data_IF_328180700777
#
_entry.id   IF_328180700777
#
_cell.length_a   1.000
_cell.length_b   1.000
_cell.length_c   1.000
_cell.angle_alpha   90.00
_cell.angle_beta   90.00
_cell.angle_gamma   90.00
#
_symmetry.space_group_name_H-M   'P 1'
#
loop_
_entity.id
_entity.type
_entity.pdbx_description
1 polymer ?
#
# COMPACT_ATOMS: atom_id res chain seq x y z
N UNK A 1 8.34 23.79 6.46
CA UNK A 1 8.04 22.31 6.03
C UNK A 1 8.28 20.95 6.77
N UNK A 2 7.57 20.75 7.69
CA UNK A 2 8.18 19.58 8.32
C UNK A 2 7.66 18.73 7.48
N UNK A 3 8.30 17.83 6.32
CA UNK A 3 8.26 16.52 6.14
C UNK A 3 8.01 15.79 6.62
N UNK A 4 6.59 15.21 6.80
CA UNK A 4 6.21 13.74 7.41
C UNK A 4 7.18 12.77 7.13
N UNK A 5 7.63 12.04 8.36
CA UNK A 5 8.52 10.98 8.01
C UNK A 5 8.24 9.61 7.53
N UNK A 6 6.69 9.79 7.95
CA UNK A 6 5.90 8.57 7.69
C UNK A 6 4.37 8.79 6.68
N UNK A 7 4.91 9.61 5.77
CA UNK A 7 4.06 10.18 4.43
C UNK A 7 4.08 9.02 3.42
N UNK A 8 3.15 9.18 2.56
CA UNK A 8 2.90 8.05 1.00
C UNK A 8 3.19 8.77 -0.01
N UNK A 9 3.68 9.81 0.51
CA UNK A 9 4.04 10.70 -0.95
C UNK A 9 5.19 10.07 -1.55
N UNK A 10 5.34 9.74 -2.95
CA UNK A 10 6.42 9.68 -3.44
C UNK A 10 8.02 10.99 -3.31
N UNK A 11 8.65 10.16 -3.35
CA UNK A 11 10.19 10.73 -3.30
C UNK A 11 11.22 10.30 -4.06
N UNK A 12 11.36 10.80 -5.76
CA UNK A 12 11.82 10.05 -6.65
C UNK A 12 13.45 9.54 -6.40
N UNK A 13 14.14 10.03 -5.30
CA UNK A 13 15.87 9.71 -4.81
C UNK A 13 15.39 8.62 -3.94
N UNK A 14 14.53 8.73 -3.32
CA UNK A 14 13.52 7.69 -2.14
C UNK A 14 13.68 6.18 -2.69
N UNK A 15 13.15 6.68 -3.78
CA UNK A 15 12.35 5.56 -4.44
C UNK A 15 13.29 4.56 -5.42
N UNK A 16 14.09 5.09 -5.87
CA UNK A 16 15.52 4.00 -6.26
C UNK A 16 15.89 3.49 -5.32
N UNK A 17 16.02 3.92 -4.43
CA UNK A 17 16.86 2.91 -2.92
C UNK A 17 15.90 1.84 -2.46
N UNK A 18 14.58 2.48 -2.27
CA UNK A 18 13.66 1.45 -2.30
C UNK A 18 13.46 0.58 -2.93
N UNK A 19 13.18 0.93 -4.23
CA UNK A 19 13.26 -0.28 -5.56
C UNK A 19 14.21 -1.72 -5.27
N UNK A 20 15.65 -0.89 -4.64
CA UNK A 20 16.76 -2.43 -4.15
C UNK A 20 16.23 -3.05 -3.09
N UNK A 21 15.58 -2.69 -2.13
CA UNK A 21 15.33 -3.62 -0.91
C UNK A 21 14.20 -4.61 -1.34
N UNK A 22 13.35 -4.47 -2.63
CA UNK A 22 11.99 -4.83 -2.63
C UNK A 22 12.26 -6.49 -3.20
N UNK A 23 11.67 -7.98 -2.87
CA UNK A 23 12.01 -8.59 -3.11
C UNK A 23 11.32 -8.85 -4.55
N UNK A 24 12.13 -10.00 -5.11
CA UNK A 24 11.68 -10.27 -6.51
C UNK A 24 11.13 -11.65 -7.32
N UNK A 25 10.94 -12.42 -5.93
CA UNK A 25 10.66 -13.71 -6.41
C UNK A 25 8.97 -13.68 -5.11
N UNK A 26 8.83 -14.84 -4.85
CA UNK A 26 8.23 -14.88 -3.90
C UNK A 26 8.49 -15.82 -2.69
N UNK A 27 9.50 -16.37 -3.14
CA UNK A 27 10.66 -17.09 -1.83
C UNK A 27 11.29 -16.01 -1.65
N UNK A 28 11.47 -15.04 -1.74
CA UNK A 28 11.94 -13.80 -1.13
C UNK A 28 11.37 -13.07 0.11
N UNK A 29 9.74 -13.24 -0.66
CA UNK A 29 8.95 -12.13 -0.40
C UNK A 29 8.01 -12.77 1.43
N UNK A 30 8.14 -12.04 2.18
CA UNK A 30 8.16 -12.07 3.69
C UNK A 30 6.64 -11.43 4.14
N UNK A 31 6.49 -12.23 4.65
CA UNK A 31 4.58 -12.31 5.36
C UNK A 31 3.61 -12.98 4.03
N UNK A 32 2.66 -12.89 4.73
CA UNK A 32 1.25 -12.48 3.78
C UNK A 32 1.42 -13.93 3.20
N UNK A 33 1.04 -15.50 4.19
CA UNK A 33 1.83 -16.22 3.70
C UNK A 33 0.27 -17.29 3.25
N UNK A 34 -1.05 -16.75 3.46
CA UNK A 34 -2.17 -17.66 2.67
C UNK A 34 -1.73 -16.89 1.01
N UNK A 35 -2.03 -15.51 0.69
CA UNK A 35 -1.70 -15.02 -0.49
C UNK A 35 -0.22 -15.74 -1.26
N UNK A 36 1.01 -15.79 -0.58
CA UNK A 36 2.07 -16.45 -1.24
C UNK A 36 1.28 -17.68 -1.55
N UNK A 37 1.15 -18.66 -1.04
CA UNK A 37 0.68 -19.83 -1.11
C UNK A 37 -0.52 -19.88 -2.13
N UNK A 38 -1.27 -19.64 -2.17
CA UNK A 38 -2.01 -19.32 -3.54
C UNK A 38 -1.61 -18.80 -4.81
N UNK A 39 -1.06 -17.38 -4.72
CA UNK A 39 -0.73 -16.90 -5.69
C UNK A 39 0.53 -18.04 -6.22
N UNK A 40 1.13 -18.63 -5.66
CA UNK A 40 2.09 -20.07 -5.76
C UNK A 40 1.30 -21.16 -6.73
N UNK A 41 0.60 -21.17 -6.39
CA UNK A 41 -0.58 -22.47 -7.24
C UNK A 41 -1.33 -21.80 -8.23
N UNK A 42 -1.69 -20.36 -8.58
CA UNK A 42 -2.35 -20.26 -9.43
C UNK A 42 -1.38 -19.70 -10.75
N UNK A 43 -0.09 -19.45 -10.29
CA UNK A 43 1.28 -19.09 -11.18
C UNK A 43 1.94 -20.24 -11.95
N UNK A 44 2.01 -21.22 -11.33
CA UNK A 44 2.37 -22.71 -11.32
C UNK A 44 1.27 -23.38 -12.17
N UNK A 45 0.34 -23.07 -12.04
CA UNK A 45 -1.28 -23.62 -13.14
C UNK A 45 -1.28 -23.10 -14.34
N UNK A 46 -1.32 -21.77 -14.49
CA UNK A 46 -1.32 -21.28 -15.47
C UNK A 46 0.58 -21.10 -16.72
N UNK A 47 1.30 -21.47 -16.20
CA UNK A 47 2.45 -21.83 -16.25
C UNK A 47 2.22 -23.58 -17.17
N UNK A 48 1.65 -24.30 -16.27
CA UNK A 48 1.15 -25.56 -17.25
C UNK A 48 0.39 -25.77 -18.55
N UNK A 49 -0.25 -25.00 -18.20
CA UNK A 49 -1.55 -24.81 -19.03
C UNK A 49 -1.18 -24.06 -20.68
N UNK A 50 0.30 -23.28 -20.31
CA UNK A 50 0.43 -22.37 -21.13
C UNK A 50 -0.37 -20.95 -21.14
N UNK A 51 -1.18 -20.29 -20.45
CA UNK A 51 -2.37 -19.65 -20.34
C UNK A 51 -2.18 -17.90 -19.43
N UNK A 52 -2.37 -16.71 -19.96
CA UNK A 52 -2.49 -15.93 -18.69
C UNK A 52 -3.04 -16.12 -17.58
N UNK A 53 -2.39 -15.72 -16.24
CA UNK A 53 -2.87 -15.79 -15.04
C UNK A 53 -4.22 -15.33 -15.11
N UNK A 54 -5.19 -15.13 -14.38
CA UNK A 54 -6.83 -14.91 -14.27
C UNK A 54 -5.94 -13.47 -13.62
N UNK A 55 -6.76 -12.41 -13.70
CA UNK A 55 -6.98 -11.04 -13.42
C UNK A 55 -6.92 -11.04 -12.03
N UNK A 56 -6.31 -10.28 -10.97
CA UNK A 56 -5.47 -10.31 -9.63
C UNK A 56 -5.86 -8.90 -8.85
N UNK A 57 -6.71 -9.00 -8.08
CA UNK A 57 -6.91 -7.80 -7.28
C UNK A 57 -6.07 -7.84 -6.03
N UNK A 58 -5.61 -6.75 -6.01
CA UNK A 58 -4.94 -6.92 -4.60
C UNK A 58 -5.14 -5.62 -3.69
N UNK A 59 -5.84 -6.01 -2.50
CA UNK A 59 -6.21 -4.84 -1.54
C UNK A 59 -6.02 -4.72 -0.32
N UNK A 60 -5.65 -3.43 0.76
CA UNK A 60 -5.22 -3.41 2.03
C UNK A 60 -4.77 -1.62 1.94
N UNK A 61 -4.44 -1.86 3.38
CA UNK A 61 -3.72 -0.54 3.58
C UNK A 61 -2.32 0.19 2.69
N UNK A 62 -2.31 1.42 2.72
CA UNK A 62 -0.96 1.16 2.13
C UNK A 62 0.31 0.85 2.45
N UNK A 63 1.26 0.34 1.65
CA UNK A 63 2.74 -0.03 2.48
C UNK A 63 2.62 -1.44 2.59
N UNK A 64 1.90 -1.76 2.05
CA UNK A 64 1.62 -3.80 2.47
C UNK A 64 2.26 -4.59 1.30
N UNK A 65 2.61 -3.52 0.26
CA UNK A 65 3.67 -4.49 -0.75
C UNK A 65 2.54 -4.85 -1.43
N UNK A 66 1.80 -4.29 -1.82
CA UNK A 66 0.76 -4.49 -3.16
C UNK A 66 1.79 -4.39 -5.08
N UNK A 67 2.47 -3.19 -5.33
CA UNK A 67 3.16 -3.23 -5.98
C UNK A 67 4.22 -3.87 -6.08
N UNK A 68 5.14 -4.38 -4.87
CA UNK A 68 5.75 -5.55 -4.96
C UNK A 68 5.17 -7.11 -5.55
N UNK A 69 4.17 -7.07 -5.17
CA UNK A 69 3.44 -8.36 -5.42
C UNK A 69 3.11 -8.57 -6.96
N UNK A 70 2.78 -7.52 -7.46
CA UNK A 70 2.37 -7.04 -8.97
C UNK A 70 3.61 -7.52 -10.02
N UNK A 71 4.95 -6.81 -9.38
CA UNK A 71 6.29 -6.95 -10.09
C UNK A 71 6.63 -8.88 -9.67
N UNK A 72 6.07 -9.30 -8.32
CA UNK A 72 6.92 -10.57 -8.09
C UNK A 72 5.62 -11.62 -9.17
N UNK A 73 4.60 -11.32 -9.64
CA UNK A 73 3.70 -12.06 -10.66
C UNK A 73 4.13 -11.77 -12.05
N UNK A 74 5.10 -11.30 -12.60
CA UNK A 74 5.64 -10.87 -13.56
C UNK A 74 7.08 -11.14 -13.90
N UNK A 75 7.56 -11.32 -12.78
CA UNK A 75 8.61 -12.05 -12.75
C UNK A 75 8.83 -13.36 -12.55
N UNK A 76 7.58 -14.39 -11.90
CA UNK A 76 7.11 -15.40 -11.69
C UNK A 76 7.21 -16.17 -12.52
N UNK A 77 6.02 -15.24 -13.05
CA UNK A 77 5.59 -15.92 -14.85
C UNK A 77 6.53 -15.67 -16.18
N UNK A 78 7.42 -14.82 -15.87
CA UNK A 78 8.34 -14.85 -16.56
C UNK A 78 8.05 -13.50 -17.68
N UNK A 79 7.34 -12.49 -17.81
CA UNK A 79 6.68 -11.60 -18.75
C UNK A 79 7.02 -10.31 -18.12
N UNK A 80 6.80 -9.16 -19.10
CA UNK A 80 7.02 -7.91 -18.89
C UNK A 80 5.99 -7.47 -17.79
N UNK A 81 5.80 -6.45 -17.12
CA UNK A 81 4.75 -5.83 -16.86
C UNK A 81 4.80 -4.06 -17.48
N UNK A 82 3.82 -4.01 -17.57
CA UNK A 82 3.19 -2.01 -17.56
C UNK A 82 2.49 -1.72 -16.55
N UNK A 83 3.06 -0.91 -15.77
CA UNK A 83 2.69 0.21 -14.46
C UNK A 83 2.22 1.44 -14.86
N UNK A 84 1.00 1.61 -14.20
CA UNK A 84 0.59 2.97 -14.13
C UNK A 84 -0.58 3.19 -13.15
N UNK A 85 -1.25 4.33 -13.03
CA UNK A 85 -2.15 4.40 -12.20
C UNK A 85 -3.17 4.57 -12.04
N UNK A 86 -5.14 4.62 -11.67
CA UNK A 86 -5.87 5.24 -11.70
C UNK A 86 -6.19 6.66 -12.62
N UNK A 87 -5.60 7.17 -11.54
CA UNK A 87 -5.19 8.79 -11.62
C UNK A 87 -4.79 9.52 -13.16
N UNK A 88 -3.88 8.57 -13.61
CA UNK A 88 -2.68 8.66 -14.94
C UNK A 88 -3.55 8.42 -16.06
N UNK A 89 -4.87 7.30 -15.86
CA UNK A 89 -5.77 7.04 -16.94
C UNK A 89 -6.59 8.14 -16.93
N UNK A 90 -7.23 9.26 -17.53
CA UNK A 90 -7.92 9.90 -17.53
C UNK A 90 -8.92 9.95 -18.58
N UNK A 91 -8.68 9.38 -19.55
CA UNK A 91 -9.55 9.05 -20.97
C UNK A 91 -9.60 7.46 -21.41
N UNK A 92 -10.35 7.00 -21.86
CA UNK A 92 -10.44 5.87 -22.56
C UNK A 92 -9.36 5.23 -23.55
N UNK A 93 -8.72 6.68 -23.98
CA UNK A 93 -7.87 6.38 -25.46
C UNK A 93 -6.43 6.21 -24.78
N UNK A 94 -6.18 6.74 -23.33
CA UNK A 94 -5.50 6.72 -22.69
C UNK A 94 -5.24 4.88 -22.55
N UNK A 95 -6.02 4.58 -21.73
CA UNK A 95 -5.89 2.85 -21.50
C UNK A 95 -5.94 1.63 -22.88
N UNK A 96 -6.85 2.11 -23.71
CA UNK A 96 -6.48 2.43 -25.27
C UNK A 96 -4.74 2.03 -25.70
N UNK A 97 -4.51 2.95 -25.35
CA UNK A 97 -3.20 3.18 -25.76
C UNK A 97 -2.03 2.29 -24.94
N UNK A 98 -2.33 2.04 -23.64
CA UNK A 98 -1.56 0.94 -23.00
C UNK A 98 -2.17 -0.74 -23.38
N UNK A 99 -3.07 -0.90 -23.53
CA UNK A 99 -3.77 -2.43 -23.76
C UNK A 99 -3.41 -2.47 -25.43
N UNK A 100 -3.05 -1.93 -26.16
CA UNK A 100 -2.53 -2.33 -27.80
C UNK A 100 -0.89 -2.42 -27.31
N UNK A 101 -0.21 -2.04 -26.76
CA UNK A 101 1.01 -2.08 -26.66
C UNK A 101 1.58 -3.29 -25.36
N UNK A 102 0.54 -4.31 -25.62
CA UNK A 102 0.80 -5.67 -24.62
C UNK A 102 0.76 -6.31 -24.92
N UNK A 103 1.93 -7.00 -24.74
CA UNK A 103 2.15 -8.88 -25.53
C UNK A 103 1.30 -9.74 -24.92
N UNK A 104 1.58 -10.71 -25.29
CA UNK A 104 0.67 -11.97 -25.09
C UNK A 104 2.10 -12.34 -23.70
N UNK A 105 0.55 -12.81 -22.24
CA UNK A 105 0.97 -12.93 -21.20
C UNK A 105 1.47 -11.83 -20.31
N UNK A 106 1.84 -10.62 -20.95
CA UNK A 106 2.04 -9.58 -20.41
C UNK A 106 1.25 -8.81 -18.92
N UNK A 107 2.21 -8.61 -18.17
CA UNK A 107 1.21 -8.05 -16.96
C UNK A 107 0.56 -6.64 -16.73
N UNK A 108 -0.35 -5.83 -17.14
CA UNK A 108 -1.07 -4.76 -16.78
C UNK A 108 -0.98 -4.14 -15.02
N UNK A 109 -0.11 -3.91 -14.26
CA UNK A 109 -0.81 -2.68 -12.85
C UNK A 109 -1.52 -2.17 -13.38
N UNK A 110 -2.05 -1.69 -12.36
CA UNK A 110 -2.81 -0.24 -12.44
C UNK A 110 -3.09 -0.20 -10.81
N UNK A 111 -2.65 0.49 -9.96
CA UNK A 111 -2.00 0.99 -9.07
C UNK A 111 -3.43 2.14 -8.66
N UNK A 112 -4.17 2.51 -7.25
CA UNK A 112 -5.71 2.97 -7.45
C UNK A 112 -6.36 2.95 -8.55
N UNK A 113 -6.72 1.89 -8.55
CA UNK A 113 -7.65 1.13 -9.46
C UNK A 113 -8.65 1.68 -9.29
N UNK A 114 -9.58 1.99 -8.32
CA UNK A 114 -10.87 2.39 -7.59
C UNK A 114 -10.96 3.94 -8.24
N UNK A 115 -9.71 4.66 -8.28
CA UNK A 115 -9.73 6.23 -9.23
C UNK A 115 -9.82 6.27 -10.63
N UNK A 116 -10.03 4.79 -11.14
CA UNK A 116 -10.47 5.26 -12.65
C UNK A 116 -11.79 5.85 -13.01
N UNK A 117 -12.19 6.67 -13.76
CA UNK A 117 -13.17 6.74 -14.09
C UNK A 117 -14.40 5.97 -14.65
N UNK A 118 -15.88 6.27 -14.62
CA UNK A 118 -16.60 5.27 -15.18
C UNK A 118 -16.29 4.82 -16.84
N UNK A 119 -16.18 6.08 -17.54
CA UNK A 119 -16.02 5.69 -18.96
C UNK A 119 -14.23 5.42 -19.72
N UNK A 120 -13.68 4.65 -18.58
CA UNK A 120 -12.51 3.98 -18.73
C UNK A 120 -13.08 2.63 -18.03
N UNK A 121 -13.56 2.38 -17.14
CA UNK A 121 -13.86 0.80 -16.83
C UNK A 121 -15.16 0.25 -17.73
N UNK A 122 -15.67 0.96 -18.41
CA UNK A 122 -16.42 0.87 -19.53
C UNK A 122 -16.08 -0.09 -20.73
N UNK A 123 -14.54 0.49 -21.06
CA UNK A 123 -13.45 -0.02 -21.75
C UNK A 123 -12.79 -0.81 -21.18
N UNK A 124 -12.18 -1.01 -19.67
CA UNK A 124 -11.50 -2.26 -19.22
C UNK A 124 -12.35 -3.45 -19.34
N UNK A 125 -13.62 -3.06 -19.42
CA UNK A 125 -14.38 -4.55 -19.25
C UNK A 125 -14.41 -5.55 -20.47
N UNK A 126 -14.56 -5.35 -21.48
CA UNK A 126 -14.20 -6.11 -22.73
C UNK A 126 -12.79 -6.79 -22.49
N UNK A 127 -12.15 -5.23 -22.48
CA UNK A 127 -10.14 -5.77 -21.99
C UNK A 127 -10.28 -7.22 -21.31
N UNK A 128 -11.09 -7.33 -20.01
CA UNK A 128 -10.67 -8.17 -19.50
C UNK A 128 -11.43 -9.80 -19.63
N UNK A 129 -12.41 -9.21 -20.07
CA UNK A 129 -13.44 -10.64 -20.71
C UNK A 129 -13.47 -11.38 -22.04
N UNK A 130 -12.89 -10.56 -22.34
CA UNK A 130 -13.06 -11.31 -24.00
C UNK A 130 -11.44 -10.81 -24.50
N UNK A 131 -10.53 -10.35 -24.01
CA UNK A 131 -9.36 -9.54 -24.56
C UNK A 131 -9.39 -8.60 -25.85
N UNK A 132 -10.46 -7.71 -26.07
CA UNK A 132 -10.92 -7.08 -26.75
C UNK A 132 -11.39 -5.74 -26.79
N UNK A 133 -10.91 -4.98 -27.94
CA UNK A 133 -11.66 -3.31 -27.24
C UNK A 133 -12.42 -2.88 -28.27
N UNK A 134 -13.59 -1.98 -27.83
CA UNK A 134 -14.63 -2.00 -28.85
C UNK A 134 -14.37 -0.10 -28.68
N UNK A 135 -13.53 0.04 -30.39
CA UNK A 135 -13.75 1.75 -30.58
C UNK A 135 -14.59 2.24 -31.39
N UNK A 136 -15.06 3.26 -30.93
CA UNK A 136 -15.69 3.93 -32.23
C UNK A 136 -15.28 4.45 -33.04
N UNK A 137 -15.30 4.36 -34.10
CA UNK A 137 -14.92 5.95 -35.31
C UNK A 137 -15.84 6.23 -35.52
N UNK A 138 -16.00 7.83 -35.77
CA UNK A 138 -16.24 8.87 -36.28
C UNK A 138 -17.63 9.29 -35.26
N UNK A 139 -18.68 10.14 -35.62
CA UNK A 139 -19.28 10.83 -35.07
C UNK A 139 -20.77 10.77 -35.70
N UNK A 140 -21.93 11.21 -34.42
CA UNK A 140 -23.08 10.93 -34.42
C UNK A 140 -23.36 9.79 -35.82
N UNK A 141 -24.52 9.84 -36.26
CA UNK A 141 -25.40 8.73 -37.05
C UNK A 141 -24.07 7.49 -38.09
N UNK A 142 -23.31 8.15 -38.53
CA UNK A 142 -22.61 7.58 -38.93
C UNK A 142 -21.05 6.85 -38.34
N UNK A 143 -21.57 6.98 -37.04
CA UNK A 143 -20.25 6.69 -36.02
C UNK A 143 -20.28 4.54 -36.29
N UNK A 144 -18.92 3.73 -36.25
CA UNK A 144 -18.88 2.67 -36.15
C UNK A 144 -18.07 2.21 -35.21
N UNK A 145 -18.53 1.00 -34.65
CA UNK A 145 -17.93 0.39 -33.73
C UNK A 145 -16.66 -0.48 -34.36
N UNK A 146 -15.79 -0.65 -34.10
CA UNK A 146 -14.74 -1.75 -35.03
C UNK A 146 -14.02 -2.40 -33.41
N UNK A 147 -14.24 -3.57 -33.51
CA UNK A 147 -13.91 -4.52 -32.48
C UNK A 147 -12.23 -4.41 -32.95
N UNK A 148 -10.97 -3.97 -32.08
CA UNK A 148 -9.59 -4.44 -31.77
C UNK A 148 -9.10 -5.66 -30.48
N UNK A 149 -8.79 -6.83 -31.18
CA UNK A 149 -8.56 -8.15 -30.73
C UNK A 149 -7.20 -7.34 -29.84
N UNK A 150 -7.03 -7.79 -28.77
CA UNK A 150 -5.61 -7.56 -27.70
C UNK A 150 -5.24 -9.17 -27.25
N UNK A 151 -3.69 -9.05 -27.21
CA UNK A 151 -2.98 -10.46 -26.71
C UNK A 151 -3.81 -10.43 -25.64
N UNK A 152 -3.90 -12.06 -24.67
CA UNK A 152 -3.94 -12.59 -23.63
C UNK A 152 -3.12 -11.16 -22.90
N UNK A 153 -3.65 -11.43 -21.61
CA UNK A 153 -2.89 -10.56 -20.55
C UNK A 153 -3.45 -10.48 -19.26
N UNK A 154 -2.54 -10.08 -17.94
CA UNK A 154 -3.08 -10.54 -16.69
C UNK A 154 -3.29 -8.98 -16.25
N UNK A 155 -4.03 -8.47 -15.75
CA UNK A 155 -4.68 -7.14 -15.17
C UNK A 155 -4.57 -7.66 -13.97
N UNK A 156 -3.46 -6.92 -13.44
CA UNK A 156 -3.19 -6.77 -11.63
C UNK A 156 -3.70 -5.47 -10.97
N UNK A 157 -5.03 -5.29 -10.25
CA UNK A 157 -5.53 -3.90 -10.12
C UNK A 157 -5.05 -4.23 -8.14
N UNK A 158 -4.13 -2.78 -7.78
CA UNK A 158 -4.57 -2.72 -6.36
C UNK A 158 -5.14 -1.18 -5.56
N UNK A 159 -5.44 -1.29 -4.61
CA UNK A 159 -6.71 -0.15 -4.44
C UNK A 159 -5.99 -0.34 -2.50
N UNK A 160 -6.56 0.79 -2.15
CA UNK A 160 -6.56 1.20 -0.61
C UNK A 160 -7.99 1.03 -0.13
N UNK A 161 -8.79 1.06 -1.13
CA UNK A 161 -10.46 1.30 -0.47
C UNK A 161 -11.53 0.37 -1.77
N UNK A 162 -11.13 -1.01 -1.03
CA UNK A 162 -11.99 -1.92 -2.06
C UNK A 162 -13.15 -1.88 -2.50
N UNK A 163 -14.04 -1.01 -1.38
CA UNK A 163 -15.62 -1.01 -1.29
C UNK A 163 -16.04 0.10 -2.25
N UNK A 164 -14.76 1.03 -3.25
CA UNK A 164 -15.02 2.37 -4.11
C UNK A 164 -14.82 1.22 -5.54
N UNK A 165 -14.80 0.44 -5.46
CA UNK A 165 -14.68 -0.47 -6.66
C UNK A 165 -15.79 -0.77 -7.34
N UNK A 166 -16.45 -0.43 -8.00
CA UNK A 166 -17.46 -0.50 -9.00
C UNK A 166 -18.04 -2.60 -8.82
N UNK A 167 -19.07 -3.15 -8.68
CA UNK A 167 -18.87 -4.03 -8.26
C UNK A 167 -18.93 -4.74 -9.60
N UNK A 168 -19.31 -4.47 -11.05
CA UNK A 168 -18.69 -4.86 -12.39
C UNK A 168 -17.53 -5.11 -12.70
N UNK A 169 -16.53 -4.12 -12.08
CA UNK A 169 -15.04 -4.33 -12.25
C UNK A 169 -14.81 -5.16 -11.30
N UNK A 170 -15.43 -5.07 -10.15
CA UNK A 170 -14.17 -5.88 -9.12
C UNK A 170 -15.21 -7.82 -9.23
N UNK A 171 -15.96 -7.95 -10.07
CA UNK A 171 -16.28 -9.50 -10.10
C UNK A 171 -15.78 -9.77 -11.49
N UNK A 172 -14.80 -9.41 -12.54
CA UNK A 172 -14.17 -9.74 -12.88
C UNK A 172 -12.65 -10.32 -12.71
N UNK A 173 -12.11 -9.94 -11.39
CA UNK A 173 -11.10 -10.37 -10.91
C UNK A 173 -11.08 -11.69 -10.64
N UNK A 174 -10.51 -13.11 -11.32
CA UNK A 174 -10.59 -13.92 -10.47
C UNK A 174 -10.22 -14.93 -9.02
N UNK A 175 -8.88 -13.46 -9.05
CA UNK A 175 -8.28 -13.45 -7.81
C UNK A 175 -8.11 -12.53 -6.96
N UNK A 176 -8.77 -12.88 -5.80
CA UNK A 176 -8.84 -11.20 -4.88
C UNK A 176 -8.38 -11.22 -3.46
N UNK A 177 -7.05 -11.02 -3.33
CA UNK A 177 -5.93 -10.80 -2.22
C UNK A 177 -6.37 -9.95 -1.24
N UNK A 178 -6.77 -9.75 0.06
CA UNK A 178 -6.33 -8.88 1.00
C UNK A 178 -4.87 -9.07 1.65
N UNK A 179 -4.37 -7.96 1.66
CA UNK A 179 -3.19 -7.83 2.00
C UNK A 179 -3.52 -7.51 3.87
N UNK A 180 -2.74 -7.84 4.85
CA UNK A 180 -3.00 -7.59 6.12
C UNK A 180 -1.51 -6.77 6.83
N UNK A 181 -1.54 -5.84 7.93
CA UNK A 181 -0.49 -5.67 8.26
C UNK A 181 0.64 -6.68 9.33
N UNK A 182 1.83 -6.54 8.98
CA UNK A 182 2.47 -7.63 8.80
C UNK A 182 2.53 -7.43 10.47
N UNK A 183 3.09 -8.73 11.53
CA UNK A 183 3.47 -8.93 12.30
C UNK A 183 4.89 -8.64 13.06
N UNK A 184 5.33 -7.99 14.13
CA UNK A 184 6.40 -7.60 14.46
C UNK A 184 7.66 -8.48 13.75
N UNK A 185 7.37 -10.21 14.03
CA UNK A 185 8.66 -10.94 13.84
C UNK A 185 8.74 -10.72 12.15
N UNK A 186 7.74 -10.49 11.60
CA UNK A 186 7.79 -10.50 10.01
C UNK A 186 8.43 -9.30 9.40
N UNK A 187 8.54 -8.35 10.72
CA UNK A 187 9.08 -6.56 10.23
C UNK A 187 10.63 -6.59 10.62
N UNK A 188 10.65 -7.80 11.51
CA UNK A 188 12.12 -7.79 11.80
C UNK A 188 13.08 -8.20 10.97
N UNK A 189 12.78 -9.61 10.54
CA UNK A 189 13.36 -10.28 8.94
C UNK A 189 13.39 -9.62 7.88
N UNK A 190 12.40 -8.49 7.52
CA UNK A 190 12.07 -7.49 6.99
C UNK A 190 13.14 -6.85 7.00
N UNK A 191 13.20 -5.79 7.93
CA UNK A 191 14.43 -5.04 8.36
C UNK A 191 16.10 -5.68 8.33
N UNK A 192 16.07 -6.77 8.76
CA UNK A 192 17.52 -7.48 8.47
C UNK A 192 17.85 -7.33 7.39
N UNK A 193 16.96 -8.27 6.18
CA UNK A 193 16.90 -8.18 5.12
C UNK A 193 17.36 -7.18 4.30
N UNK A 194 16.74 -6.12 4.66
CA UNK A 194 16.86 -4.78 3.92
C UNK A 194 17.89 -4.51 4.79
N UNK A 195 18.69 -4.25 5.88
CA UNK A 195 20.05 -3.64 6.71
C UNK A 195 21.48 -4.83 6.16
N UNK A 196 21.24 -5.92 5.48
CA UNK A 196 22.02 -7.07 4.57
C UNK A 196 22.86 -6.33 3.29
N UNK A 197 21.12 -5.96 2.75
CA UNK A 197 21.56 -5.37 1.15
C UNK A 197 21.93 -3.86 1.15
N UNK A 198 21.89 -3.30 2.25
CA UNK A 198 22.17 -1.78 2.46
C UNK A 198 23.65 -1.92 3.38
N UNK A 199 24.04 -3.10 3.71
CA UNK A 199 25.12 -3.38 3.96
C UNK A 199 25.88 -2.34 5.37
N UNK A 200 24.46 -2.48 6.05
CA UNK A 200 24.76 -1.97 7.51
C UNK A 200 24.43 -3.12 8.57
N UNK A 201 25.66 -3.09 9.32
CA UNK A 201 25.55 -4.01 10.72
C UNK A 201 24.31 -3.38 12.00
N UNK A 202 23.31 -4.64 12.05
CA UNK A 202 22.10 -4.59 12.88
C UNK A 202 22.37 -5.44 13.83
N UNK A 203 21.69 -4.96 14.86
CA UNK A 203 21.74 -6.38 15.92
C UNK A 203 20.33 -6.73 15.73
N UNK A 204 19.62 -7.97 16.60
CA UNK A 204 18.38 -8.51 16.58
C UNK A 204 17.89 -7.45 17.37
N UNK A 205 17.97 -7.11 18.58
CA UNK A 205 17.13 -6.01 19.18
C UNK A 205 17.03 -4.65 18.70
N UNK A 206 17.72 -3.96 17.97
CA UNK A 206 17.73 -2.99 17.23
C UNK A 206 16.88 -3.26 15.63
N UNK A 207 16.75 -4.64 15.21
CA UNK A 207 15.48 -4.62 14.38
C UNK A 207 14.06 -4.63 14.70
N UNK A 208 14.36 -5.54 16.02
CA UNK A 208 12.86 -5.47 16.95
C UNK A 208 12.65 -4.00 16.86
N UNK A 209 13.34 -3.14 17.60
CA UNK A 209 13.02 -2.05 18.06
C UNK A 209 12.30 -1.06 16.35
N UNK A 210 12.53 -1.29 15.45
CA UNK A 210 12.52 -0.68 14.12
C UNK A 210 11.19 -1.38 13.92
N UNK A 211 11.13 -2.83 14.23
CA UNK A 211 9.82 -3.36 13.64
C UNK A 211 8.71 -2.95 14.72
N UNK A 212 8.92 -2.59 15.45
CA UNK A 212 8.07 -2.45 16.39
C UNK A 212 7.20 -1.57 16.31
N UNK A 213 7.78 -0.35 15.39
CA UNK A 213 7.34 1.18 15.93
C UNK A 213 7.26 1.58 14.39
N UNK A 214 7.35 0.08 13.14
CA UNK A 214 7.16 0.05 11.70
C UNK A 214 5.66 0.02 11.48
N UNK A 215 4.60 0.22 12.24
CA UNK A 215 2.98 0.74 12.12
C UNK A 215 2.68 -0.74 11.04
N UNK A 216 3.25 -1.89 11.30
CA UNK A 216 2.61 -2.76 10.58
C UNK A 216 3.05 -3.39 9.74
N UNK A 217 3.64 -2.13 8.58
CA UNK A 217 4.01 -1.66 7.18
C UNK A 217 5.52 -1.85 6.80
N UNK A 218 5.92 -2.75 5.91
CA UNK A 218 7.15 -2.79 5.56
C UNK A 218 7.55 -1.22 4.90
N UNK A 219 6.92 -0.67 4.08
CA UNK A 219 7.56 0.47 4.01
C UNK A 219 7.46 1.58 5.14
N UNK A 220 7.24 1.73 6.28
CA UNK A 220 7.63 2.06 7.01
C UNK A 220 9.02 1.64 7.85
N UNK A 221 8.83 -0.03 7.68
CA UNK A 221 10.42 -0.65 8.34
C UNK A 221 11.81 0.04 7.68
N UNK A 222 11.60 -0.25 6.21
CA UNK A 222 12.95 0.54 5.61
C UNK A 222 12.95 1.45 5.46
N UNK A 223 12.23 2.95 5.47
CA UNK A 223 12.29 4.03 6.00
C UNK A 223 12.44 4.84 7.04
N UNK A 224 12.13 3.74 7.98
CA UNK A 224 12.62 3.90 9.48
C UNK A 224 13.88 3.51 10.06
N UNK A 225 14.37 2.49 8.79
CA UNK A 225 15.89 1.64 9.31
C UNK A 225 16.94 2.79 8.42
N UNK A 226 16.39 2.95 7.19
CA UNK A 226 17.51 3.60 6.56
C UNK A 226 17.91 5.21 7.77
N UNK A 227 16.99 5.67 8.28
CA UNK A 227 16.92 7.61 9.12
C UNK A 227 17.69 6.76 10.50
N UNK A 228 17.33 5.70 10.80
CA UNK A 228 18.44 4.70 12.18
C UNK A 228 19.71 4.42 11.78
N UNK A 229 19.74 4.45 10.72
CA UNK A 229 21.54 3.82 10.03
C UNK A 229 21.64 5.38 9.71
N UNK A 230 21.34 6.41 9.89
CA UNK A 230 22.01 7.86 9.73
C UNK A 230 22.67 8.18 10.93
N UNK A 231 21.70 7.97 11.93
CA UNK A 231 21.91 8.05 13.08
C UNK A 231 22.99 7.13 13.59
N UNK A 232 23.26 6.05 13.54
CA UNK A 232 24.42 4.68 13.63
C UNK A 232 25.88 5.17 13.07
N UNK A 233 25.67 6.03 11.76
CA UNK A 233 27.23 6.54 11.57
C UNK A 233 27.34 7.82 12.03
N UNK A 234 26.72 8.36 12.97
CA UNK A 234 27.06 9.75 13.09
C UNK A 234 27.37 9.52 14.72
N UNK A 235 26.52 9.22 15.28
CA UNK A 235 26.44 9.19 17.07
C UNK A 235 27.02 7.23 17.31
N UNK A 236 27.15 6.59 16.38
CA UNK A 236 27.51 5.24 17.14
C UNK A 236 28.62 4.74 15.98
N UNK A 237 29.51 3.84 16.13
CA UNK A 237 30.16 3.51 15.40
C UNK A 237 29.82 2.37 14.16
N UNK A 238 28.98 2.92 13.22
CA UNK A 238 28.30 2.40 11.85
C UNK A 238 27.21 0.88 12.60
N UNK A 239 26.75 0.54 14.01
CA UNK A 239 25.84 -0.57 14.35
C UNK A 239 25.14 -0.12 14.83
N UNK A 240 23.82 -0.73 14.10
CA UNK A 240 22.26 -0.60 14.85
C UNK A 240 22.20 -1.02 16.09
N UNK A 241 22.49 -0.55 17.05
CA UNK A 241 21.81 -1.68 18.45
C UNK A 241 20.55 -1.27 18.77
N UNK A 242 20.00 -1.80 19.83
CA UNK A 242 18.63 -1.59 20.46
C UNK A 242 18.82 0.21 20.82
N UNK A 243 20.02 0.41 21.55
CA UNK A 243 20.01 1.88 22.02
C UNK A 243 20.04 2.74 21.39
N UNK A 244 20.90 2.67 20.01
CA UNK A 244 20.96 3.40 19.12
C UNK A 244 19.68 3.57 18.29
N UNK A 245 18.39 2.64 18.10
CA UNK A 245 17.64 2.51 17.20
C UNK A 245 16.39 3.56 18.07
N UNK A 246 16.75 3.41 19.44
CA UNK A 246 15.38 3.87 20.17
C UNK A 246 15.55 5.74 20.80
N UNK A 247 17.36 5.70 20.61
CA UNK A 247 17.67 7.36 20.39
C UNK A 247 16.92 7.88 19.24
N UNK A 248 17.56 7.30 18.29
CA UNK A 248 17.01 7.45 16.98
C UNK A 248 15.54 7.90 16.75
N UNK A 249 14.51 6.92 17.07
CA UNK A 249 13.18 6.69 16.68
C UNK A 249 12.46 7.78 17.86
N UNK A 250 13.18 8.23 19.21
CA UNK A 250 12.88 9.45 20.18
C UNK A 250 13.16 10.43 19.25
N UNK A 251 14.20 10.68 18.94
CA UNK A 251 14.87 12.09 17.91
C UNK A 251 13.49 12.00 16.80
N UNK A 252 13.18 10.82 16.08
CA UNK A 252 12.20 11.15 14.98
C UNK A 252 10.42 11.45 15.28
N UNK A 253 10.45 11.70 16.70
CA UNK A 253 8.90 11.42 17.14
C UNK A 253 8.09 10.46 16.93
N UNK A 254 8.97 9.31 16.53
CA UNK A 254 8.12 8.09 16.55
C UNK A 254 8.18 7.33 17.86
N UNK A 255 6.86 7.37 18.65
CA UNK A 255 7.05 6.32 19.91
C UNK A 255 6.68 5.02 19.90
N UNK A 256 6.29 4.72 21.20
CA UNK A 256 6.83 3.38 21.67
C UNK A 256 5.53 2.67 20.76
N UNK A 257 4.87 2.96 20.25
CA UNK A 257 3.58 2.40 19.10
C UNK A 257 3.92 2.63 17.83
N UNK A 258 4.67 3.43 17.49
CA UNK A 258 4.71 3.80 16.06
C UNK A 258 3.94 5.02 15.51
N UNK A 259 3.22 6.02 16.84
CA UNK A 259 2.70 6.94 16.47
C UNK A 259 4.01 7.90 15.85
N UNK A 260 3.50 8.73 14.98
CA UNK A 260 4.25 10.28 15.12
C UNK A 260 3.41 11.43 15.56
N UNK A 261 4.30 12.58 15.58
CA UNK A 261 3.23 13.68 15.64
C UNK A 261 2.00 14.26 15.31
N UNK A 262 1.87 13.74 14.14
CA UNK A 262 0.57 13.93 13.25
C UNK A 262 -0.35 12.99 13.94
N UNK A 263 -0.45 11.90 14.34
CA UNK A 263 -1.51 10.60 15.20
C UNK A 263 -1.29 11.27 16.45
N UNK A 264 -0.18 12.11 17.48
CA UNK A 264 -0.33 12.93 18.33
C UNK A 264 -0.77 13.86 18.80
N UNK A 265 -1.01 14.32 17.94
CA UNK A 265 -1.97 16.07 17.40
C UNK A 265 -3.53 15.64 16.83
N UNK A 266 -3.63 14.21 16.63
CA UNK A 266 -4.98 13.85 15.90
C UNK A 266 -5.79 13.25 17.40
N UNK A 267 -5.08 12.41 18.37
CA UNK A 267 -5.67 11.92 19.27
C UNK A 267 -5.78 12.69 20.71
N UNK A 268 -4.60 13.10 20.54
CA UNK A 268 -5.00 14.26 21.39
C UNK A 268 -5.93 15.63 21.67
N UNK A 269 -6.49 15.73 20.37
CA UNK A 269 -7.33 16.64 19.84
C UNK A 269 -8.34 16.11 19.91
N UNK A 270 -9.06 15.04 19.90
CA UNK A 270 -9.81 14.49 20.18
C UNK A 270 -10.64 14.20 21.62
N UNK A 271 -9.20 14.13 22.24
CA UNK A 271 -9.16 13.93 23.95
C UNK A 271 -9.59 14.89 24.16
N UNK A 272 -9.14 16.37 24.13
CA UNK A 272 -9.37 17.09 24.73
C UNK A 272 -10.60 18.27 24.00
N UNK A 273 -10.06 18.25 22.99
CA UNK A 273 -11.33 19.11 22.61
C UNK A 273 -12.78 18.62 21.85
N UNK A 274 -13.22 16.95 22.08
CA UNK A 274 -14.36 16.50 21.69
C UNK A 274 -14.61 15.34 22.79
N UNK A 275 -13.76 15.27 23.51
CA UNK A 275 -14.25 14.55 25.06
C UNK A 275 -13.90 13.02 24.79
N UNK A 276 -13.52 12.41 23.72
CA UNK A 276 -12.99 11.43 23.20
C UNK A 276 -13.84 11.04 21.90
N UNK A 277 -14.76 12.04 21.49
CA UNK A 277 -15.86 12.02 20.46
C UNK A 277 -17.31 11.66 20.95
N UNK A 278 -18.59 11.02 19.85
CA UNK A 278 -18.60 10.80 18.06
C UNK A 278 -17.51 12.65 17.95
N UNK A 279 -16.96 12.10 16.84
CA UNK A 279 -16.68 13.48 16.03
C UNK A 279 -16.30 12.86 14.02
N UNK A 280 -16.62 14.17 13.42
CA UNK A 280 -16.65 13.80 12.63
C UNK A 280 -15.43 14.52 11.23
N UNK A 281 -15.02 13.42 10.43
CA UNK A 281 -13.37 13.29 9.57
C UNK A 281 -12.86 14.49 9.48
N UNK A 282 -14.56 15.67 9.00
CA UNK A 282 -13.85 16.69 8.39
C UNK A 282 -13.57 17.98 9.69
N UNK A 283 -14.19 17.52 10.54
CA UNK A 283 -14.06 18.40 11.99
C UNK A 283 -12.56 18.33 12.24
N UNK A 284 -12.30 16.78 12.75
CA UNK A 284 -10.82 16.14 13.00
C UNK A 284 -10.02 16.59 12.50
N UNK A 285 -9.69 16.62 11.04
CA UNK A 285 -9.18 16.84 9.82
C UNK A 285 -8.74 18.70 9.93
N UNK A 286 -10.03 19.57 9.99
CA UNK A 286 -10.24 20.95 10.03
C UNK A 286 -9.05 21.24 11.48
N UNK A 287 -9.25 20.57 12.52
CA UNK A 287 -8.30 20.82 13.90
C UNK A 287 -7.13 20.80 13.79
N UNK A 288 -6.74 20.04 13.15
CA UNK A 288 -5.57 19.00 13.33
C UNK A 288 -4.16 20.03 11.98
N UNK A 289 -5.53 20.66 11.53
CA UNK A 289 -4.75 21.20 9.98
C UNK A 289 -4.31 20.13 8.86
N UNK A 290 -5.01 19.36 8.83
CA UNK A 290 -4.66 18.28 7.69
C UNK A 290 -5.78 17.91 7.09
N UNK A 291 -5.32 17.30 5.71
CA UNK A 291 -6.47 17.10 4.60
C UNK A 291 -7.46 15.51 5.19
N UNK A 292 -8.59 15.79 4.81
CA UNK A 292 -9.41 14.76 5.73
C UNK A 292 -9.09 13.21 4.83
N UNK A 293 -8.01 13.48 3.65
CA UNK A 293 -8.07 11.99 2.69
C UNK A 293 -6.64 11.57 3.58
N UNK A 294 -5.96 12.67 4.11
CA UNK A 294 -4.33 11.69 4.73
C UNK A 294 -4.84 11.83 6.13
N UNK A 295 -5.77 11.95 7.07
CA UNK A 295 -6.60 11.33 8.15
C UNK A 295 -6.93 9.84 8.12
N UNK A 296 -8.01 10.13 7.04
CA UNK A 296 -8.64 8.48 6.67
C UNK A 296 -7.97 7.33 6.42
N UNK A 297 -7.02 8.04 5.16
CA UNK A 297 -6.26 7.30 4.43
C UNK A 297 -4.77 6.31 4.88
N UNK A 298 -4.07 7.37 6.15
CA UNK A 298 -2.93 7.11 6.33
C UNK A 298 -2.86 6.77 8.32
N UNK A 299 -3.74 7.52 8.77
CA UNK A 299 -3.72 8.00 10.24
C UNK A 299 -5.15 6.83 10.69
N UNK A 300 -6.24 6.55 10.31
CA UNK A 300 -7.02 5.85 10.87
C UNK A 300 -6.74 4.34 10.90
N UNK A 301 -6.47 3.95 9.92
CA UNK A 301 -5.92 2.34 9.80
C UNK A 301 -5.44 1.74 10.78
N UNK A 302 -3.99 2.46 10.77
CA UNK A 302 -3.34 1.65 11.96
C UNK A 302 -4.19 2.09 13.22
N UNK A 303 -4.23 3.15 13.45
CA UNK A 303 -5.32 3.52 15.13
C UNK A 303 -6.11 2.52 15.44
N UNK A 304 -6.55 2.31 14.10
CA UNK A 304 -7.68 1.24 14.43
C UNK A 304 -7.38 -0.25 14.56
N UNK A 305 -6.46 -0.78 14.07
CA UNK A 305 -5.47 -1.58 14.04
C UNK A 305 -5.19 -1.67 15.37
N UNK A 306 -4.36 -0.88 16.35
CA UNK A 306 -4.13 -0.78 17.58
C UNK A 306 -5.27 -0.57 18.99
N UNK A 307 -6.48 -0.66 18.17
CA UNK A 307 -7.93 -0.39 18.96
C UNK A 307 -7.47 1.08 19.66
N UNK A 308 -7.01 2.19 19.22
CA UNK A 308 -6.65 3.33 19.83
C UNK A 308 -8.20 3.95 18.85
N UNK A 309 -8.59 3.73 18.02
CA UNK A 309 -9.51 4.53 17.82
C UNK A 309 -10.91 3.33 17.13
N UNK A 310 -11.90 3.75 16.94
CA UNK A 310 -13.26 3.33 16.52
C UNK A 310 -13.91 4.26 15.31
N UNK A 311 -14.53 3.77 14.39
CA UNK A 311 -15.74 4.09 13.72
C UNK A 311 -17.13 3.87 13.96
N UNK A 312 -17.51 5.04 14.18
CA UNK A 312 -19.12 5.09 14.50
C UNK A 312 -19.89 5.48 13.28
N UNK A 313 -20.93 5.36 13.30
CA UNK A 313 -22.16 6.08 12.15
C UNK A 313 -22.15 7.36 12.92
N UNK A 314 -22.03 7.80 13.62
CA UNK A 314 -21.66 9.44 14.01
C UNK A 314 -20.57 10.30 14.27
N UNK A 315 -19.53 9.20 13.71
CA UNK A 315 -18.05 9.51 13.77
C UNK A 315 -17.00 8.62 14.75
N UNK A 316 -15.90 9.40 14.64
CA UNK A 316 -14.42 8.42 15.65
C UNK A 316 -14.74 8.52 16.93
N UNK A 317 -14.34 8.02 17.66
CA UNK A 317 -14.50 7.67 18.98
C UNK A 317 -13.23 6.69 19.46
N UNK A 318 -12.77 7.57 20.48
CA UNK A 318 -11.33 6.75 21.09
C UNK A 318 -11.56 6.02 22.22
N UNK A 319 -10.84 5.25 21.67
CA UNK A 319 -11.10 3.75 23.13
C UNK A 319 -10.24 4.04 24.48
N UNK A 320 -10.24 3.63 25.45
CA UNK A 320 -10.02 3.80 26.54
C UNK A 320 -8.33 3.35 26.77
N UNK A 321 -7.84 2.30 25.51
CA UNK A 321 -6.29 2.05 25.73
C UNK A 321 -6.14 3.76 24.65
N UNK A 322 -6.23 4.06 24.16
CA UNK A 322 -5.99 5.68 23.42
C UNK A 322 -5.66 6.55 24.87
N UNK A 323 -6.38 6.64 25.86
CA UNK A 323 -6.60 7.48 26.87
C UNK A 323 -5.37 6.93 27.72
N UNK A 324 -5.20 5.88 27.87
CA UNK A 324 -4.14 5.14 28.72
C UNK A 324 -2.72 5.62 27.92
N UNK A 325 -2.45 5.54 26.93
CA UNK A 325 -1.44 5.67 26.37
C UNK A 325 -0.59 7.44 26.78
N UNK A 326 -1.62 8.28 26.79
CA UNK A 326 -1.41 9.60 26.87
C UNK A 326 -1.26 9.83 28.42
N UNK A 327 -1.71 8.49 29.68
CA UNK A 327 -1.98 8.96 30.75
C UNK A 327 -2.61 10.09 31.07
N UNK A 328 -4.07 9.52 30.56
CA UNK A 328 -5.23 10.50 30.68
C UNK A 328 -6.81 9.51 30.82
N UNK A 329 -7.61 10.01 31.96
CA UNK A 329 -8.86 9.29 32.10
C UNK A 329 -9.67 9.36 31.11
N UNK A 330 -10.33 8.60 30.92
CA UNK A 330 -11.66 8.84 30.39
C UNK A 330 -12.61 8.93 30.93
N UNK A 331 -13.58 10.45 30.63
CA UNK A 331 -14.35 10.45 31.23
C UNK A 331 -15.39 9.86 31.27
N UNK A 332 -16.18 9.47 32.43
CA UNK A 332 -17.15 8.58 32.58
C UNK A 332 -18.38 9.04 31.70
#
# INVERSE_FOLDING_TARGET
>A
MDQRIITTHMNWEEDAAELSLRPRYLNEYIGQQHVKENLKIFIEAAKMRKESLDHVLLYGPPGLGKTTLSQIIANELGVNIRTTSGPAIERPGDLAAILTNLQEGDVLFIDEIHRLNRSVEEVLYPAMEDFALDIIIGKGPSARSVRLDLPPFTLVGATTRAGMLSAPLRDRFGVVNRLEFYTVPELTFIVSRAADILQVIIREGGAEEIARRSRGTPRVANRLLKRVRDFAQVKGEGVITTEIAQEALERLQVDTCGLDHIDHKLLLAIIERFDGGPVGLDTIAATIGEEAQTVEDVCEPYLMQIGFMQRTPRGRVLTPSAYQHFGREMKS
#
